data_IF_684226289356
#
_entry.id   IF_684226289356
#
_cell.length_a   1.000
_cell.length_b   1.000
_cell.length_c   1.000
_cell.angle_alpha   90.00
_cell.angle_beta   90.00
_cell.angle_gamma   90.00
#
_symmetry.space_group_name_H-M   'P 1'
#
loop_
_entity.id
_entity.type
_entity.pdbx_description
1 polymer ?
#
# COMPACT_ATOMS: atom_id res chain seq x y z
N UNK A 1 -43.98 -13.15 -8.05
CA UNK A 1 -43.26 -11.84 -7.47
C UNK A 1 -42.34 -11.99 -6.16
N UNK A 2 -41.19 -12.51 -6.38
CA UNK A 2 -40.33 -12.39 -4.89
C UNK A 2 -39.98 -11.21 -4.80
N UNK A 3 -40.58 -10.84 -3.13
CA UNK A 3 -40.04 -9.52 -2.51
C UNK A 3 -39.05 -9.80 -2.34
N UNK A 4 -38.07 -8.76 -3.15
CA UNK A 4 -36.21 -8.84 -2.79
C UNK A 4 -36.66 -7.71 -1.12
N UNK A 5 -36.31 -8.84 -0.14
CA UNK A 5 -36.05 -7.84 1.76
C UNK A 5 -35.08 -6.88 1.34
N UNK A 6 -35.43 -5.93 2.12
CA UNK A 6 -34.61 -4.54 1.69
C UNK A 6 -32.85 -5.17 2.81
N UNK A 7 -32.07 -4.94 1.94
CA UNK A 7 -30.78 -5.67 2.57
C UNK A 7 -30.42 -4.76 4.29
N UNK A 8 -30.05 -5.65 4.51
CA UNK A 8 -29.32 -5.88 6.10
C UNK A 8 -28.04 -6.07 6.59
N UNK A 9 -27.50 -5.23 7.46
CA UNK A 9 -25.79 -5.19 7.80
C UNK A 9 -25.36 -6.99 8.19
N UNK A 10 -24.94 -7.20 7.29
CA UNK A 10 -23.71 -8.54 7.52
C UNK A 10 -23.10 -8.95 8.11
N UNK A 11 -22.04 -7.68 8.24
CA UNK A 11 -20.57 -7.40 8.75
C UNK A 11 -20.81 -5.96 9.10
N UNK A 12 -19.85 -5.95 9.97
CA UNK A 12 -19.24 -4.10 10.57
C UNK A 12 -17.99 -4.76 10.65
N UNK A 13 -17.03 -3.05 9.98
CA UNK A 13 -15.86 -3.14 10.91
C UNK A 13 -15.70 -1.71 11.08
N UNK A 14 -15.62 -1.33 12.32
CA UNK A 14 -14.85 -0.41 12.99
C UNK A 14 -15.60 0.66 12.48
N UNK A 15 -16.78 0.99 12.31
CA UNK A 15 -17.52 1.82 11.94
C UNK A 15 -17.21 2.70 10.14
N UNK A 16 -16.24 1.82 10.15
CA UNK A 16 -15.83 2.56 8.30
C UNK A 16 -15.76 1.59 7.39
N UNK A 17 -16.47 0.34 7.57
CA UNK A 17 -16.74 -0.70 6.23
C UNK A 17 -18.27 -1.34 6.87
N UNK A 18 -19.17 -1.41 6.23
CA UNK A 18 -20.08 -2.31 6.29
C UNK A 18 -20.80 -2.72 4.76
N UNK A 19 -20.86 -4.24 5.45
CA UNK A 19 -21.31 -5.20 3.90
C UNK A 19 -23.01 -5.15 4.45
N UNK A 20 -23.31 -5.36 3.07
CA UNK A 20 -24.93 -5.75 3.39
C UNK A 20 -25.25 -7.12 2.70
N UNK A 21 -26.72 -7.82 3.19
CA UNK A 21 -27.02 -9.25 2.69
C UNK A 21 -27.15 -9.37 1.23
N UNK A 22 -27.39 -8.40 0.46
CA UNK A 22 -27.17 -8.27 -1.01
C UNK A 22 -25.63 -7.98 -1.60
N UNK A 23 -24.57 -8.38 -0.86
CA UNK A 23 -23.42 -8.09 -1.37
C UNK A 23 -22.97 -6.39 -1.30
N UNK A 24 -23.72 -5.25 -1.24
CA UNK A 24 -22.80 -4.35 -1.34
C UNK A 24 -22.58 -3.93 -0.26
N UNK A 25 -22.29 -2.58 -0.49
CA UNK A 25 -20.71 -2.31 0.72
C UNK A 25 -21.10 -0.67 0.91
N UNK A 26 -20.78 -0.13 2.02
CA UNK A 26 -20.64 1.21 2.60
C UNK A 26 -18.98 1.25 3.05
N UNK A 27 -18.21 2.36 2.59
CA UNK A 27 -17.05 2.77 3.15
C UNK A 27 -17.15 4.08 3.71
N UNK A 28 -16.55 4.30 5.08
CA UNK A 28 -16.34 5.66 5.48
C UNK A 28 -15.24 6.43 4.67
N UNK A 29 -15.37 7.72 4.35
CA UNK A 29 -14.60 8.82 3.25
C UNK A 29 -13.21 8.83 5.18
N UNK A 30 -13.28 9.02 6.02
CA UNK A 30 -13.24 9.20 7.38
C UNK A 30 -12.37 8.20 8.31
N UNK A 31 -11.19 8.07 8.99
CA UNK A 31 -10.37 6.79 9.57
C UNK A 31 -12.00 6.69 10.69
N UNK A 32 -11.66 5.62 11.60
CA UNK A 32 -13.13 5.41 12.81
C UNK A 32 -12.54 6.36 13.99
N UNK A 33 -11.56 6.62 14.01
CA UNK A 33 -10.74 7.16 15.34
C UNK A 33 -10.54 8.73 14.88
N UNK A 34 -10.99 10.03 15.09
CA UNK A 34 -10.51 11.18 15.00
C UNK A 34 -8.77 11.36 15.36
N UNK A 35 -7.69 11.64 14.02
CA UNK A 35 -6.46 11.87 14.36
C UNK A 35 -6.51 13.34 13.81
N UNK A 36 -6.04 14.17 14.33
CA UNK A 36 -5.79 15.63 13.80
C UNK A 36 -4.86 15.12 12.58
N UNK A 37 -4.24 15.85 11.47
CA UNK A 37 -2.82 15.98 10.94
C UNK A 37 -1.94 17.02 11.56
N UNK A 38 -0.78 16.25 11.79
CA UNK A 38 0.30 16.95 12.53
C UNK A 38 1.21 17.80 11.16
N UNK A 39 0.89 18.27 10.48
CA UNK A 39 1.56 19.08 9.70
C UNK A 39 2.30 19.91 9.58
N UNK A 40 3.67 20.64 10.41
CA UNK A 40 4.16 21.67 10.23
C UNK A 40 4.98 22.32 9.17
N UNK A 41 4.95 21.79 8.20
CA UNK A 41 5.80 22.34 7.04
C UNK A 41 7.26 21.78 7.05
N UNK A 42 7.46 20.94 8.26
CA UNK A 42 8.98 20.13 7.95
C UNK A 42 8.79 19.34 6.65
N UNK A 43 8.04 18.44 6.07
CA UNK A 43 7.70 17.19 5.13
C UNK A 43 6.88 18.34 3.81
N UNK A 44 7.42 18.54 2.60
CA UNK A 44 6.85 18.49 1.66
C UNK A 44 6.01 17.61 1.02
N UNK A 45 5.12 17.25 0.51
CA UNK A 45 4.40 16.39 -0.25
C UNK A 45 3.38 16.70 -1.45
N UNK A 46 3.08 15.69 -1.96
CA UNK A 46 2.43 15.89 -3.27
C UNK A 46 1.10 15.12 -3.62
N UNK A 47 0.25 14.87 -4.31
CA UNK A 47 -0.41 13.84 -4.96
C UNK A 47 -0.24 13.46 -6.48
N UNK A 48 0.21 12.36 -6.30
CA UNK A 48 0.03 12.00 -8.48
C UNK A 48 -0.97 11.16 -8.12
N UNK A 49 -1.41 11.39 -9.93
CA UNK A 49 -1.91 9.80 -10.33
C UNK A 49 -1.04 8.81 -10.62
N UNK A 50 -0.93 8.05 -10.68
CA UNK A 50 -0.13 6.86 -11.64
C UNK A 50 -0.49 6.00 -11.96
N UNK A 51 -1.79 5.94 -12.23
CA UNK A 51 -2.65 5.13 -13.35
C UNK A 51 -4.45 5.39 -13.14
N UNK A 52 -3.84 6.15 -14.46
CA UNK A 52 -5.56 7.08 -14.80
C UNK A 52 -6.67 5.76 -15.06
N UNK A 53 -6.51 4.31 -14.96
CA UNK A 53 -7.21 3.78 -15.70
C UNK A 53 -8.21 3.10 -14.66
N UNK A 54 -7.29 3.14 -13.51
CA UNK A 54 -8.43 2.48 -12.11
C UNK A 54 -8.28 3.73 -11.13
N UNK A 55 -8.04 5.34 -11.59
CA UNK A 55 -7.98 6.66 -10.66
C UNK A 55 -7.56 6.00 -9.57
N UNK A 56 -6.00 5.37 -9.55
CA UNK A 56 -5.38 5.58 -8.80
C UNK A 56 -4.19 6.36 -8.40
N UNK A 57 -3.89 6.72 -7.18
CA UNK A 57 -2.75 8.15 -6.50
C UNK A 57 -1.98 7.50 -5.77
N UNK A 58 -0.88 7.99 -6.11
CA UNK A 58 0.17 8.29 -4.79
C UNK A 58 0.39 9.61 -4.04
N UNK A 59 0.81 9.48 -2.91
CA UNK A 59 1.21 10.58 -2.49
C UNK A 59 3.10 10.42 -2.30
N UNK A 60 3.53 11.42 -2.88
CA UNK A 60 5.17 11.79 -2.40
C UNK A 60 5.18 12.80 -1.19
N UNK A 61 6.36 12.22 -0.35
CA UNK A 61 6.50 12.84 0.59
C UNK A 61 8.33 13.22 0.77
N UNK A 62 8.51 14.26 1.27
CA UNK A 62 10.29 14.76 0.96
C UNK A 62 10.49 15.60 2.09
N UNK A 63 11.92 15.75 2.66
CA UNK A 63 12.15 16.63 3.99
C UNK A 63 11.98 17.80 3.77
N UNK A 64 11.47 18.97 3.83
CA UNK A 64 11.62 20.12 3.49
C UNK A 64 13.14 20.91 3.56
N UNK A 65 13.62 20.40 4.37
CA UNK A 65 15.11 21.18 4.32
C UNK A 65 16.21 19.80 3.91
N UNK A 66 16.01 19.19 2.87
CA UNK A 66 17.48 18.35 2.78
C UNK A 66 18.01 19.44 1.09
N UNK A 67 19.66 19.27 1.92
CA UNK A 67 19.73 19.71 0.45
C UNK A 67 19.51 19.36 -1.10
N UNK A 68 19.56 20.31 -2.30
CA UNK A 68 19.35 19.39 -3.87
C UNK A 68 20.13 18.68 -4.08
N UNK A 69 21.49 18.83 -3.68
CA UNK A 69 23.40 17.88 -4.19
C UNK A 69 22.59 16.61 -3.08
N UNK A 70 21.87 16.24 -2.30
CA UNK A 70 21.90 15.05 -1.57
C UNK A 70 20.89 14.07 -2.42
N UNK A 71 20.89 12.80 -3.00
CA UNK A 71 20.22 12.05 -3.11
C UNK A 71 19.43 11.31 -2.11
N UNK A 72 18.22 11.35 -1.75
CA UNK A 72 17.85 10.45 -0.76
C UNK A 72 17.32 8.79 -1.21
N UNK A 73 17.60 8.33 -0.23
CA UNK A 73 16.58 6.89 0.17
C UNK A 73 15.04 6.80 0.10
N UNK A 74 14.46 6.04 -1.17
CA UNK A 74 13.27 5.94 -1.11
C UNK A 74 13.07 4.86 -0.72
N UNK A 75 11.70 4.93 0.57
CA UNK A 75 11.07 3.82 1.44
C UNK A 75 9.44 4.10 0.75
N UNK A 76 8.68 3.23 0.38
CA UNK A 76 7.71 2.27 0.08
C UNK A 76 6.68 2.13 0.78
N UNK A 77 5.79 2.78 1.30
CA UNK A 77 4.84 2.50 2.31
C UNK A 77 3.43 2.29 1.82
N UNK A 78 3.21 1.04 1.84
CA UNK A 78 1.74 0.55 1.67
C UNK A 78 1.12 0.56 2.84
N UNK A 79 -0.13 1.60 2.93
CA UNK A 79 -1.31 1.62 4.16
C UNK A 79 -1.90 0.12 4.45
N UNK A 80 -2.04 0.20 5.77
CA UNK A 80 -2.94 -0.78 6.21
C UNK A 80 -4.46 -1.51 5.78
N UNK A 81 -5.17 -2.38 6.68
CA UNK A 81 -6.72 -1.77 6.87
C UNK A 81 -7.23 -3.26 6.17
N UNK A 82 -6.39 -4.22 5.76
CA UNK A 82 -6.81 -5.72 5.22
C UNK A 82 -6.97 -6.14 3.83
N UNK A 83 -6.81 -4.96 3.55
CA UNK A 83 -7.17 -4.59 1.94
C UNK A 83 -8.36 -4.61 1.52
N UNK A 84 -9.09 -4.16 2.81
CA UNK A 84 -10.90 -3.50 2.13
C UNK A 84 -11.06 -2.22 2.92
N UNK A 85 -10.19 -1.49 3.47
CA UNK A 85 -10.54 -0.25 4.29
C UNK A 85 -9.14 0.47 3.93
N UNK A 86 -8.99 1.62 3.96
CA UNK A 86 -8.09 2.91 4.48
C UNK A 86 -7.86 3.90 3.06
N UNK A 87 -6.98 4.66 3.18
CA UNK A 87 -6.68 5.27 2.01
C UNK A 87 -5.03 6.05 2.23
N UNK A 88 -4.43 6.40 1.61
CA UNK A 88 -2.90 7.32 1.53
C UNK A 88 -3.32 9.00 2.10
N UNK A 89 -4.66 8.84 1.71
CA UNK A 89 -5.15 10.23 2.46
C UNK A 89 -5.47 10.54 3.92
N UNK A 90 -5.81 9.00 4.36
CA UNK A 90 -6.35 9.08 6.02
C UNK A 90 -4.96 9.54 7.01
N UNK A 91 -5.72 10.20 7.75
CA UNK A 91 -4.62 11.04 8.69
C UNK A 91 -3.68 10.65 9.37
N UNK A 92 -3.86 9.00 9.93
CA UNK A 92 -2.75 7.93 10.81
C UNK A 92 -2.08 7.83 9.30
N UNK A 93 -2.19 7.54 8.39
CA UNK A 93 -1.47 7.25 7.11
C UNK A 93 -0.69 8.51 6.90
N UNK A 94 -1.03 9.49 7.15
CA UNK A 94 -0.23 10.77 6.27
C UNK A 94 0.79 11.62 8.01
N UNK A 95 0.62 11.02 8.83
CA UNK A 95 1.09 11.28 10.06
C UNK A 95 2.39 10.64 10.35
N UNK A 96 1.81 8.78 10.00
CA UNK A 96 3.38 8.16 9.88
C UNK A 96 4.47 8.25 8.80
N UNK A 97 3.53 8.79 7.52
CA UNK A 97 4.15 8.73 6.61
C UNK A 97 5.62 10.36 6.74
N UNK A 98 4.97 10.99 7.66
CA UNK A 98 5.84 12.40 7.97
C UNK A 98 6.94 12.14 8.73
N UNK A 99 6.34 11.34 10.06
CA UNK A 99 7.31 10.89 10.87
C UNK A 99 8.05 9.70 10.33
N UNK A 100 8.26 8.65 9.18
CA UNK A 100 8.92 8.02 8.83
C UNK A 100 9.99 9.07 7.78
N UNK A 101 9.88 9.84 7.19
CA UNK A 101 10.28 10.75 5.73
C UNK A 101 10.96 11.93 6.77
N UNK A 102 10.82 12.19 7.93
CA UNK A 102 12.43 12.84 9.12
C UNK A 102 13.02 11.92 9.67
N UNK A 103 12.82 10.56 10.14
CA UNK A 103 13.28 9.74 10.60
C UNK A 103 14.19 9.15 9.93
N UNK A 104 13.74 8.93 8.81
CA UNK A 104 14.71 8.35 7.91
C UNK A 104 15.33 8.99 6.99
N UNK A 105 15.42 10.11 6.76
CA UNK A 105 15.65 11.41 6.18
C UNK A 105 15.55 10.41 4.84
N UNK A 106 14.26 10.44 4.34
CA UNK A 106 14.20 9.93 2.91
C UNK A 106 12.49 9.82 1.99
N UNK A 107 12.88 9.91 0.82
CA UNK A 107 10.98 10.09 -0.12
C UNK A 107 10.20 9.63 0.51
N UNK A 108 8.93 9.15 1.06
CA UNK A 108 8.34 8.45 1.03
C UNK A 108 7.38 8.24 -0.39
N UNK A 109 6.73 7.22 -0.43
CA UNK A 109 5.80 6.71 -1.17
C UNK A 109 4.85 5.94 -0.82
N UNK A 110 3.51 6.75 -1.69
CA UNK A 110 2.56 6.33 -0.38
C UNK A 110 1.56 5.42 -1.37
N UNK A 111 1.53 4.74 -2.15
CA UNK A 111 0.31 4.69 -3.07
C UNK A 111 -1.00 4.57 -2.49
N UNK A 112 -1.86 4.61 -2.95
CA UNK A 112 -3.77 3.83 -2.55
C UNK A 112 -3.38 2.28 -3.69
N UNK A 113 -4.22 1.38 -3.83
CA UNK A 113 -4.77 0.02 -3.94
C UNK A 113 -5.71 -0.21 -3.99
N UNK A 114 -6.54 -1.05 -5.38
CA UNK A 114 -8.11 -0.87 -5.24
C UNK A 114 -8.40 -2.31 -3.80
N UNK A 115 -9.64 -1.77 -3.25
CA UNK A 115 -9.81 -2.05 -2.04
C UNK A 115 -10.92 -3.55 -2.49
N UNK A 116 -10.81 -5.00 -1.67
CA UNK A 116 -11.84 -5.83 -1.56
C UNK A 116 -12.91 -5.41 -0.49
N UNK A 117 -14.01 -5.82 -1.22
CA UNK A 117 -14.16 -6.81 -2.22
C UNK A 117 -14.59 -6.73 -3.38
N UNK A 118 -15.01 -5.36 -3.57
CA UNK A 118 -15.08 -5.10 -5.21
C UNK A 118 -13.93 -5.32 -6.04
N UNK A 119 -12.54 -5.51 -5.35
CA UNK A 119 -11.30 -6.16 -6.25
C UNK A 119 -10.45 -6.75 -5.11
N UNK A 120 -11.00 -7.60 -5.23
CA UNK A 120 -10.03 -9.24 -4.37
C UNK A 120 -9.31 -8.86 -4.99
N UNK A 121 -7.86 -9.44 -3.88
CA UNK A 121 -6.93 -10.17 -4.59
C UNK A 121 -6.66 -10.60 -5.43
N UNK A 122 -5.98 -11.12 -6.27
CA UNK A 122 -4.81 -10.17 -6.11
C UNK A 122 -4.54 -8.83 -6.33
N UNK A 123 -5.25 -8.00 -6.43
CA UNK A 123 -5.56 -6.77 -7.34
C UNK A 123 -4.91 -5.49 -6.86
N UNK A 124 -4.66 -5.39 -4.88
CA UNK A 124 -4.07 -4.91 -4.66
C UNK A 124 -2.67 -4.91 -4.54
N UNK A 125 -2.21 -6.08 -4.63
CA UNK A 125 -0.88 -6.33 -5.06
C UNK A 125 -0.20 -6.11 -6.51
N UNK A 126 -1.06 -6.18 -7.13
CA UNK A 126 -0.68 -5.80 -8.97
C UNK A 126 -0.26 -4.15 -8.89
N UNK A 127 -1.76 -3.71 -7.87
CA UNK A 127 -1.50 -2.05 -8.15
C UNK A 127 -0.28 -1.74 -7.09
N UNK A 128 0.03 -2.09 -6.14
CA UNK A 128 1.24 -1.96 -5.73
C UNK A 128 2.47 -2.02 -6.33
N UNK A 129 2.58 -3.22 -6.92
CA UNK A 129 3.82 -3.92 -8.19
C UNK A 129 3.55 -2.50 -9.38
N UNK A 130 2.19 -2.52 -9.60
CA UNK A 130 2.21 -0.97 -11.02
C UNK A 130 3.10 0.68 -10.53
N UNK A 131 2.50 0.94 -9.04
CA UNK A 131 3.62 2.02 -8.62
C UNK A 131 4.70 1.67 -8.02
N UNK A 132 5.29 0.80 -8.28
CA UNK A 132 6.74 0.38 -8.36
C UNK A 132 7.37 1.09 -10.08
N UNK A 133 6.51 0.16 -10.36
CA UNK A 133 7.48 0.50 -11.56
C UNK A 133 7.14 1.77 -12.27
N UNK A 134 5.76 2.53 -12.25
CA UNK A 134 6.17 4.02 -12.21
C UNK A 134 6.96 4.53 -11.82
N UNK A 135 7.24 4.46 -10.50
CA UNK A 135 8.50 4.84 -9.77
C UNK A 135 9.21 5.12 -10.69
N UNK A 136 9.86 3.51 -11.11
CA UNK A 136 11.32 3.38 -11.65
C UNK A 136 11.25 4.38 -13.28
N UNK A 137 10.30 4.43 -13.58
CA UNK A 137 9.70 4.85 -15.20
C UNK A 137 10.38 6.80 -14.93
N UNK A 138 9.95 7.05 -13.40
CA UNK A 138 9.99 8.75 -13.55
C UNK A 138 11.46 8.43 -13.03
N UNK A 139 12.02 7.73 -12.36
CA UNK A 139 13.29 7.95 -12.05
C UNK A 139 14.26 7.92 -12.83
N UNK A 140 14.35 6.97 -14.30
CA UNK A 140 14.98 6.92 -15.29
C UNK A 140 14.86 8.23 -16.55
N UNK A 141 13.72 8.81 -16.53
CA UNK A 141 12.93 10.20 -16.90
C UNK A 141 13.79 11.43 -16.24
N UNK A 142 14.41 11.24 -15.50
CA UNK A 142 14.96 12.48 -14.52
C UNK A 142 16.43 12.03 -14.37
N UNK A 143 17.07 10.88 -15.05
CA UNK A 143 18.31 10.93 -15.06
C UNK A 143 18.55 10.93 -16.64
N UNK A 144 17.68 11.07 -17.59
CA UNK A 144 18.44 11.63 -18.70
C UNK A 144 18.41 12.71 -19.43
N UNK A 145 18.19 13.55 -18.39
CA UNK A 145 18.34 15.21 -19.10
C UNK A 145 20.16 15.81 -18.38
N UNK A 146 20.89 15.30 -19.61
CA UNK A 146 22.58 15.19 -19.29
C UNK A 146 22.72 15.98 -20.40
N UNK A 147 23.22 17.36 -20.08
CA UNK A 147 23.85 17.64 -22.14
C UNK A 147 25.29 17.53 -21.43
N UNK A 148 26.07 17.43 -22.14
CA UNK A 148 27.42 17.40 -22.36
C UNK A 148 28.37 18.07 -21.67
N UNK A 149 28.89 17.09 -20.64
CA UNK A 149 30.21 17.35 -20.15
C UNK A 149 31.12 16.52 -19.37
N UNK A 150 31.43 15.07 -19.54
CA UNK A 150 32.20 14.29 -19.01
C UNK A 150 31.93 14.15 -17.30
N UNK A 151 31.53 13.00 -17.33
CA UNK A 151 31.78 11.72 -16.36
C UNK A 151 30.72 10.88 -15.74
N UNK A 152 31.25 10.19 -16.48
CA UNK A 152 30.40 8.18 -16.31
C UNK A 152 30.53 8.00 -14.41
N UNK A 153 29.85 7.71 -14.16
CA UNK A 153 29.56 6.88 -12.74
C UNK A 153 29.20 5.67 -13.06
N UNK A 154 29.40 5.05 -13.06
CA UNK A 154 29.00 3.46 -13.11
C UNK A 154 27.65 3.05 -13.04
N UNK A 155 26.61 2.90 -13.86
CA UNK A 155 26.11 1.75 -13.80
C UNK A 155 26.39 0.36 -14.02
N UNK A 156 26.63 0.09 -12.64
CA UNK A 156 26.36 -1.67 -12.87
C UNK A 156 25.04 -1.90 -13.33
N UNK A 157 25.41 -3.06 -14.24
CA UNK A 157 24.07 -3.59 -15.20
C UNK A 157 23.35 -4.33 -13.61
N UNK A 158 22.36 -4.05 -13.69
CA UNK A 158 21.57 -4.98 -12.56
C UNK A 158 20.81 -5.68 -14.05
N UNK A 159 21.25 -6.87 -14.33
CA UNK A 159 20.67 -7.73 -15.03
C UNK A 159 18.95 -7.64 -14.77
N UNK A 160 18.00 -8.37 -15.68
CA UNK A 160 16.72 -8.44 -15.29
C UNK A 160 16.62 -9.71 -14.35
N UNK A 161 17.37 -10.42 -14.57
CA UNK A 161 17.79 -11.72 -13.21
C UNK A 161 17.60 -11.84 -11.76
N UNK A 162 17.74 -10.73 -11.15
CA UNK A 162 18.37 -10.41 -9.97
C UNK A 162 16.76 -10.27 -8.98
N UNK A 163 15.51 -9.87 -9.71
CA UNK A 163 14.73 -10.01 -8.37
C UNK A 163 13.57 -11.54 -8.75
N UNK A 164 13.64 -12.01 -7.87
CA UNK A 164 13.22 -13.36 -7.67
C UNK A 164 11.17 -12.82 -7.87
N UNK A 165 10.21 -13.79 -9.18
CA UNK A 165 9.27 -12.88 -8.79
C UNK A 165 8.50 -13.20 -7.73
N UNK A 166 8.97 -13.68 -6.84
CA UNK A 166 8.27 -14.05 -4.87
C UNK A 166 8.81 -12.81 -4.26
N UNK A 167 9.82 -11.80 -4.15
CA UNK A 167 10.42 -11.21 -3.36
C UNK A 167 9.43 -10.02 -2.20
N UNK A 168 9.00 -9.39 -3.47
CA UNK A 168 7.19 -8.86 -3.16
C UNK A 168 6.59 -9.65 -2.52
N UNK A 169 5.84 -11.12 -3.07
CA UNK A 169 5.34 -12.16 -2.11
C UNK A 169 5.62 -12.46 -0.91
N UNK A 170 7.16 -12.06 -0.81
CA UNK A 170 7.28 -12.78 0.68
C UNK A 170 7.45 -11.86 2.14
N UNK A 171 7.82 -10.43 1.41
CA UNK A 171 7.57 -9.31 2.42
C UNK A 171 6.37 -9.38 2.88
N UNK A 172 4.66 -9.42 1.85
CA UNK A 172 3.55 -9.38 2.04
C UNK A 172 3.04 -10.69 2.36
N UNK A 173 3.56 -11.97 2.91
CA UNK A 173 3.17 -12.91 2.67
C UNK A 173 2.77 -12.94 4.38
N UNK A 174 4.36 -13.22 4.97
CA UNK A 174 4.50 -13.61 6.51
C UNK A 174 3.52 -13.03 7.71
N UNK A 175 3.02 -11.80 6.99
CA UNK A 175 2.43 -10.73 8.52
C UNK A 175 0.86 -11.29 7.90
N UNK A 176 0.34 -11.26 6.76
CA UNK A 176 -0.98 -11.16 6.17
C UNK A 176 -1.39 -12.66 6.15
N UNK A 177 -1.01 -13.34 5.66
CA UNK A 177 -1.15 -14.81 5.23
C UNK A 177 -1.14 -15.99 6.66
N UNK A 178 -0.93 -15.44 7.81
CA UNK A 178 -1.62 -16.01 9.28
C UNK A 178 -3.15 -15.01 9.77
N UNK A 179 -3.74 -13.89 8.67
CA UNK A 179 -5.00 -13.74 9.33
C UNK A 179 -5.76 -14.40 8.08
N UNK A 180 -5.70 -14.80 6.94
CA UNK A 180 -6.12 -15.11 5.72
C UNK A 180 -6.32 -16.77 6.23
N UNK A 181 -5.17 -17.56 6.54
CA UNK A 181 -5.25 -18.81 6.56
C UNK A 181 -6.51 -19.62 7.89
N UNK A 182 -6.68 -18.15 9.13
CA UNK A 182 -7.50 -19.12 9.74
C UNK A 182 -9.17 -18.96 9.77
N UNK A 183 -9.64 -18.31 8.41
CA UNK A 183 -11.10 -18.45 8.12
C UNK A 183 -10.68 -19.09 7.08
N UNK A 184 -10.24 -19.76 6.15
CA UNK A 184 -10.37 -21.00 4.89
C UNK A 184 -10.35 -22.48 6.13
N UNK A 185 -10.37 -22.45 7.22
CA UNK A 185 -10.21 -23.67 7.60
C UNK A 185 -11.52 -24.21 8.58
N UNK A 186 -12.72 -23.44 8.29
CA UNK A 186 -14.46 -24.07 9.22
C UNK A 186 -15.43 -24.33 8.02
N UNK A 187 -15.26 -24.60 6.79
CA UNK A 187 -16.06 -25.23 5.67
C UNK A 187 -15.15 -26.92 5.66
N UNK A 188 -15.23 -27.77 6.28
CA UNK A 188 -14.75 -29.02 5.64
C UNK A 188 -14.87 -30.02 7.34
N UNK A 189 -15.87 -30.93 7.32
CA UNK A 189 -15.34 -31.50 8.76
C UNK A 189 -14.71 -32.48 8.27
N UNK A 190 -13.73 -33.18 9.22
CA UNK A 190 -13.27 -34.77 9.82
C UNK A 190 -11.87 -34.61 10.82
N UNK A 191 -12.31 -35.40 11.31
CA UNK A 191 -11.29 -35.67 12.79
C UNK A 191 -9.99 -35.94 11.96
N UNK A 192 -8.91 -35.29 13.04
CA UNK A 192 -7.73 -35.87 13.84
C UNK A 192 -6.91 -34.85 14.00
N UNK A 193 -6.10 -34.67 15.47
CA UNK A 193 -5.01 -34.28 15.60
C UNK A 193 -4.06 -34.78 16.10
N UNK A 194 -2.44 -34.83 15.59
CA UNK A 194 -1.49 -34.19 16.43
C UNK A 194 -0.35 -33.22 16.09
N UNK A 195 -0.73 -32.41 16.85
CA UNK A 195 0.50 -31.46 17.71
C UNK A 195 1.75 -31.61 17.12
N UNK A 196 2.84 -30.51 16.57
CA UNK A 196 4.34 -30.53 16.54
C UNK A 196 4.18 -28.88 16.59
N UNK A 197 5.09 -28.82 17.98
CA UNK A 197 5.81 -27.27 18.12
C UNK A 197 7.08 -27.29 17.54
N UNK A 198 7.39 -25.88 16.91
CA UNK A 198 8.63 -25.60 16.59
C UNK A 198 9.33 -24.57 17.47
N UNK A 199 10.56 -24.24 17.87
CA UNK A 199 11.38 -23.51 18.95
C UNK A 199 12.01 -22.20 17.97
N UNK A 200 12.34 -21.37 18.76
CA UNK A 200 13.10 -19.90 18.47
C UNK A 200 13.86 -19.96 17.21
#
# INVERSE_FOLDING_TARGET
MSHSATPYEVDECRGVLRVYSDGSIWRSTEPSFKVPVHDDGSVLWKDIIFDPVNNLHLRLYKPAFSSSSTKLPIFYYIHGGGFCIGSRTWPNCQNYCFKLCLDLQAVIVSPDYRLAPENRLPAAIEDGFLAVKWLQGNILQESVEIPADGAIVDTEEYSESCLPPNYMKEIYCRKVLRCLLMKQAKCGGSDDVPNRKWPL
#
